data_IF_837289723441
#
_entry.id   IF_837289723441
#
_cell.length_a   1.000
_cell.length_b   1.000
_cell.length_c   1.000
_cell.angle_alpha   90.00
_cell.angle_beta   90.00
_cell.angle_gamma   90.00
#
_symmetry.space_group_name_H-M   'P 1'
#
loop_
_entity.id
_entity.type
_entity.pdbx_description
1 polymer ?
#
# COMPACT_ATOMS: atom_id res chain seq x y z
N UNK A 1 19.50 -2.37 -16.41
CA UNK A 1 19.30 -1.29 -15.62
C UNK A 1 19.40 -0.18 -16.09
N UNK A 2 18.88 1.04 -16.70
CA UNK A 2 19.52 2.45 -16.93
C UNK A 2 20.07 3.40 -15.92
N UNK A 3 20.77 3.24 -15.57
CA UNK A 3 21.51 4.45 -14.62
C UNK A 3 20.30 5.35 -14.48
N UNK A 4 19.95 5.58 -13.11
CA UNK A 4 18.87 7.41 -13.07
C UNK A 4 19.54 8.39 -13.10
N UNK A 5 21.19 8.49 -13.51
CA UNK A 5 21.70 9.37 -14.07
C UNK A 5 21.39 10.11 -15.26
N UNK A 6 21.11 8.81 -15.78
CA UNK A 6 20.27 9.16 -17.58
C UNK A 6 18.43 9.62 -18.06
N UNK A 7 18.46 9.47 -16.70
CA UNK A 7 16.58 10.23 -16.64
C UNK A 7 16.61 11.74 -16.35
N UNK A 8 17.36 12.75 -17.55
CA UNK A 8 17.19 14.46 -17.19
C UNK A 8 15.51 14.56 -16.69
N UNK A 9 15.27 13.99 -15.15
CA UNK A 9 14.48 14.78 -14.13
C UNK A 9 14.74 16.45 -14.14
N UNK A 10 13.74 16.87 -13.76
CA UNK A 10 13.77 18.24 -13.83
C UNK A 10 13.37 18.19 -12.13
N UNK A 11 14.24 19.30 -11.72
CA UNK A 11 13.83 20.23 -10.34
C UNK A 11 11.98 19.89 -9.81
N UNK A 12 11.39 19.91 -10.81
CA UNK A 12 9.84 20.20 -10.70
C UNK A 12 9.44 18.76 -10.43
N UNK A 13 9.92 18.02 -11.63
CA UNK A 13 9.52 16.23 -11.33
C UNK A 13 10.20 15.64 -10.59
N UNK A 14 11.04 15.55 -9.88
CA UNK A 14 11.75 15.33 -8.49
C UNK A 14 10.98 15.71 -6.99
N UNK A 15 10.68 17.27 -7.27
CA UNK A 15 9.99 17.59 -5.88
C UNK A 15 8.01 16.77 -6.29
N UNK A 16 8.01 16.84 -6.91
CA UNK A 16 6.36 16.54 -7.54
C UNK A 16 6.41 14.73 -6.98
N UNK A 17 7.60 14.15 -7.78
CA UNK A 17 7.58 12.72 -7.01
C UNK A 17 7.79 12.64 -5.58
N UNK A 18 8.67 13.48 -4.59
CA UNK A 18 8.96 13.35 -3.77
C UNK A 18 7.72 13.81 -2.96
N UNK A 19 7.03 14.55 -2.82
CA UNK A 19 5.62 14.57 -2.32
C UNK A 19 4.81 13.58 -2.73
N UNK A 20 4.70 13.38 -3.62
CA UNK A 20 3.77 12.08 -3.80
C UNK A 20 4.17 10.58 -3.01
N UNK A 21 5.96 10.35 -2.80
CA UNK A 21 5.93 9.52 -1.74
C UNK A 21 6.02 9.97 -0.67
N UNK A 22 6.17 10.87 0.15
CA UNK A 22 5.85 11.35 1.54
C UNK A 22 4.66 11.45 1.36
N UNK A 23 3.39 11.59 0.84
CA UNK A 23 2.34 11.95 0.66
C UNK A 23 1.54 10.02 1.07
N UNK A 24 1.49 9.51 -0.08
CA UNK A 24 1.51 7.78 -0.11
C UNK A 24 2.08 7.00 1.43
N UNK A 25 3.09 7.71 1.64
CA UNK A 25 4.22 7.18 2.89
C UNK A 25 3.21 7.51 4.32
N UNK A 26 2.80 8.73 4.42
CA UNK A 26 2.08 9.45 5.71
C UNK A 26 0.36 8.22 5.58
N UNK A 27 -0.19 8.33 4.01
CA UNK A 27 -1.37 7.22 4.42
C UNK A 27 -1.25 6.55 4.89
N UNK A 28 0.27 5.60 4.38
CA UNK A 28 0.21 3.85 4.83
C UNK A 28 0.25 4.33 6.57
N UNK A 29 1.34 5.15 7.05
CA UNK A 29 2.07 5.03 8.26
C UNK A 29 0.79 5.59 9.27
N UNK A 30 0.10 6.78 8.93
CA UNK A 30 -1.72 6.77 9.29
C UNK A 30 -2.56 5.59 9.42
N UNK A 31 -2.43 5.03 8.58
CA UNK A 31 -3.59 3.79 8.83
C UNK A 31 -3.06 2.52 9.57
N UNK A 32 -1.76 2.33 9.73
CA UNK A 32 -0.66 1.77 10.42
C UNK A 32 -0.70 1.72 11.58
N UNK A 33 -0.94 3.00 12.09
CA UNK A 33 -0.47 3.54 13.54
C UNK A 33 -1.94 3.62 14.24
N UNK A 34 -3.19 3.96 13.37
CA UNK A 34 -4.37 3.97 13.92
C UNK A 34 -5.03 2.29 13.99
N UNK A 35 -4.06 1.41 13.56
CA UNK A 35 -4.68 -0.21 13.87
C UNK A 35 -3.67 -0.69 14.92
N UNK A 36 -2.41 -0.29 15.03
CA UNK A 36 -1.27 -0.55 16.23
C UNK A 36 -2.41 -0.08 17.29
N UNK A 37 -2.83 1.38 17.28
CA UNK A 37 -2.97 1.41 18.62
C UNK A 37 -4.12 1.19 19.04
N UNK A 38 -5.11 0.73 18.35
CA UNK A 38 -6.21 0.27 18.69
C UNK A 38 -6.03 -1.65 18.84
N UNK A 39 -6.07 -1.86 20.50
CA UNK A 39 -6.12 -3.46 20.71
C UNK A 39 -7.23 -4.69 20.03
N UNK A 40 -8.52 -3.43 20.19
CA UNK A 40 -9.63 -4.10 19.49
C UNK A 40 -9.25 -4.70 18.02
N UNK A 41 -8.53 -4.11 17.44
CA UNK A 41 -8.36 -3.68 16.16
C UNK A 41 -8.30 -5.72 15.34
N UNK A 42 -9.12 -5.34 14.32
CA UNK A 42 -8.79 -7.50 13.64
C UNK A 42 -9.25 -6.87 12.17
N UNK A 43 -8.56 -7.65 11.91
CA UNK A 43 -8.71 -8.39 9.47
C UNK A 43 -9.68 -8.93 9.57
N UNK A 44 -10.59 -9.45 10.63
CA UNK A 44 -11.79 -10.27 10.84
C UNK A 44 -12.85 -10.05 10.19
N UNK A 45 -13.60 -8.74 10.31
CA UNK A 45 -14.79 -8.22 9.71
C UNK A 45 -14.35 -7.92 8.70
N UNK A 46 -13.30 -7.59 7.85
CA UNK A 46 -13.12 -6.91 6.63
C UNK A 46 -13.04 -8.44 5.71
N UNK A 47 -11.71 -9.08 6.09
CA UNK A 47 -11.94 -10.86 5.61
C UNK A 47 -13.39 -11.39 5.66
N UNK A 48 -14.41 -11.68 6.31
CA UNK A 48 -15.74 -11.84 6.37
C UNK A 48 -16.23 -11.48 5.45
N UNK A 49 -16.25 -9.45 5.28
CA UNK A 49 -16.93 -9.33 4.49
C UNK A 49 -16.43 -9.01 2.83
N UNK A 50 -15.40 -9.95 2.42
CA UNK A 50 -14.90 -9.87 1.63
C UNK A 50 -15.89 -10.74 0.30
N UNK A 51 -15.90 -9.91 -1.23
CA UNK A 51 -17.04 -10.63 -1.99
C UNK A 51 -16.34 -10.55 -3.34
N UNK A 52 -15.25 -10.70 -3.26
CA UNK A 52 -13.92 -10.98 -4.50
C UNK A 52 -14.18 -12.62 -4.61
N UNK A 53 -13.79 -12.88 -6.45
CA UNK A 53 -13.79 -13.91 -6.64
C UNK A 53 -12.78 -15.06 -5.82
N UNK A 54 -11.93 -13.92 -5.03
CA UNK A 54 -10.90 -14.65 -3.75
C UNK A 54 -12.11 -15.05 -2.45
N UNK A 55 -13.61 -14.70 -2.26
CA UNK A 55 -14.01 -14.62 -0.74
C UNK A 55 -14.06 -15.95 -0.05
N UNK A 56 -14.05 -16.97 -1.29
CA UNK A 56 -14.15 -18.29 -0.24
C UNK A 56 -12.88 -18.28 0.63
N UNK A 57 -11.55 -18.12 -0.24
CA UNK A 57 -10.39 -17.83 0.58
C UNK A 57 -9.93 -16.89 1.50
N UNK A 58 -10.40 -15.95 1.68
CA UNK A 58 -10.51 -14.83 2.31
C UNK A 58 -11.24 -15.68 3.14
N UNK A 59 -12.61 -16.20 3.57
CA UNK A 59 -13.33 -16.01 4.49
C UNK A 59 -13.00 -17.51 5.21
N UNK A 60 -11.91 -18.84 4.67
CA UNK A 60 -11.52 -19.40 5.44
C UNK A 60 -10.32 -19.32 6.31
N UNK A 61 -9.80 -18.13 6.00
CA UNK A 61 -8.34 -17.51 6.43
C UNK A 61 -9.32 -16.61 8.10
N UNK A 62 -10.09 -16.10 7.68
CA UNK A 62 -10.76 -15.71 8.88
C UNK A 62 -11.41 -16.64 9.95
N UNK A 63 -11.41 -17.56 9.72
CA UNK A 63 -11.89 -18.97 10.76
C UNK A 63 -11.07 -19.12 11.03
N UNK A 64 -9.58 -19.15 10.78
CA UNK A 64 -8.50 -19.62 11.30
C UNK A 64 -7.72 -18.45 11.78
N UNK A 65 -7.64 -19.11 13.64
CA UNK A 65 -7.26 -18.40 14.64
C UNK A 65 -5.54 -18.00 14.53
N UNK A 66 -4.55 -18.98 14.23
CA UNK A 66 -3.60 -18.70 13.84
C UNK A 66 -2.98 -17.84 12.37
N UNK A 67 -3.80 -17.89 11.20
CA UNK A 67 -3.54 -17.53 10.25
C UNK A 67 -4.06 -15.64 10.82
N UNK A 68 -5.40 -15.83 11.50
CA UNK A 68 -5.79 -14.26 11.92
C UNK A 68 -4.59 -13.68 12.30
N UNK A 69 -4.06 -14.07 13.60
CA UNK A 69 -2.51 -13.08 14.73
C UNK A 69 -1.87 -12.59 13.37
N UNK A 70 -1.10 -13.25 12.85
CA UNK A 70 -0.24 -13.49 11.28
C UNK A 70 -0.87 -12.38 10.74
N UNK A 71 -2.18 -12.84 9.79
CA UNK A 71 -2.50 -12.02 9.15
C UNK A 71 -2.69 -9.92 9.97
N UNK A 72 -3.32 -9.73 11.06
CA UNK A 72 -3.19 -8.61 11.97
C UNK A 72 -1.94 -8.34 12.40
N UNK A 73 -0.65 -8.81 12.51
CA UNK A 73 0.41 -8.33 12.78
C UNK A 73 0.86 -8.16 11.45
N UNK A 74 0.92 -8.71 9.98
CA UNK A 74 1.49 -8.03 8.95
C UNK A 74 0.67 -6.92 8.51
N UNK A 75 -0.40 -6.94 8.71
CA UNK A 75 -1.12 -5.57 7.85
C UNK A 75 -1.22 -4.62 9.02
N UNK A 76 -1.01 -4.49 10.54
CA UNK A 76 -0.62 -3.50 11.36
C UNK A 76 0.89 -3.20 11.03
N UNK A 77 1.75 -3.59 11.41
CA UNK A 77 3.05 -3.36 11.26
C UNK A 77 3.44 -3.25 9.79
N UNK A 78 3.09 -4.08 9.06
CA UNK A 78 3.29 -3.77 7.64
C UNK A 78 3.38 -2.49 7.31
N UNK A 79 2.08 -1.84 7.28
CA UNK A 79 1.11 -0.47 7.27
C UNK A 79 2.87 0.70 7.68
N UNK A 80 2.60 -0.09 9.00
CA UNK A 80 3.95 1.26 9.28
C UNK A 80 5.26 1.52 8.66
N UNK A 81 5.72 -0.27 8.55
CA UNK A 81 6.91 0.10 8.08
C UNK A 81 7.22 0.74 6.72
N UNK A 82 5.97 0.17 5.38
CA UNK A 82 5.93 0.60 4.35
C UNK A 82 5.67 2.08 4.31
N UNK A 83 4.94 2.89 5.43
CA UNK A 83 4.96 3.90 5.50
C UNK A 83 6.14 5.10 5.72
N UNK A 84 6.88 4.04 6.89
CA UNK A 84 8.07 5.02 7.25
C UNK A 84 8.76 5.05 6.66
N UNK A 85 9.47 3.91 5.36
CA UNK A 85 10.26 3.54 4.51
C UNK A 85 10.00 4.43 3.71
N UNK A 86 8.85 4.50 2.88
CA UNK A 86 8.31 5.60 1.86
C UNK A 86 8.87 7.02 2.59
N UNK A 87 8.00 7.82 3.55
CA UNK A 87 8.51 8.87 4.04
C UNK A 87 9.76 9.16 3.80
N UNK A 88 10.63 8.49 4.98
CA UNK A 88 11.83 8.78 5.26
C UNK A 88 12.82 9.06 3.55
N UNK A 89 12.15 7.79 3.05
CA UNK A 89 13.27 7.45 1.74
C UNK A 89 14.31 6.35 2.21
N UNK A 90 13.85 5.23 2.63
CA UNK A 90 14.67 4.44 3.13
C UNK A 90 14.15 2.96 2.14
N UNK A 91 15.08 2.01 1.88
CA UNK A 91 14.20 0.92 1.20
C UNK A 91 12.85 1.10 0.31
N UNK A 92 13.14 2.45 -0.29
CA UNK A 92 11.55 2.84 -0.67
C UNK A 92 10.86 2.16 -1.72
N UNK A 93 11.84 1.18 -2.81
CA UNK A 93 11.81 0.34 -3.61
C UNK A 93 10.97 -0.42 -3.35
N UNK A 94 11.44 -1.69 -2.24
CA UNK A 94 10.95 -2.93 -1.58
C UNK A 94 9.54 -2.31 -1.06
N UNK A 95 9.43 -0.99 -0.18
CA UNK A 95 8.30 -0.60 0.50
C UNK A 95 7.33 -0.15 -0.61
N UNK A 96 7.43 0.37 -2.17
CA UNK A 96 6.93 0.30 -2.88
C UNK A 96 5.98 -0.53 -3.90
N UNK A 97 7.17 -1.64 -3.40
CA UNK A 97 6.74 -3.31 -3.98
C UNK A 97 5.60 -4.02 -3.08
N UNK A 98 5.97 -3.99 -1.40
CA UNK A 98 5.06 -4.13 -0.16
C UNK A 98 3.44 -3.60 -0.40
N UNK A 99 3.46 -2.02 -0.66
CA UNK A 99 2.47 -1.62 -0.50
C UNK A 99 1.40 -2.08 -1.82
N UNK A 100 2.11 -2.62 -3.06
CA UNK A 100 1.25 -2.50 -4.11
C UNK A 100 0.92 -4.59 -3.92
N UNK A 101 1.59 -4.68 -3.33
CA UNK A 101 1.06 -6.40 -2.85
C UNK A 101 -0.14 -6.01 -2.01
N UNK A 102 0.39 -5.17 -0.81
CA UNK A 102 -1.27 -5.26 0.18
C UNK A 102 -2.62 -4.67 -0.18
N UNK A 103 -2.29 -3.21 -1.26
CA UNK A 103 -2.81 -3.12 -1.51
C UNK A 103 -4.03 -3.64 -2.57
N UNK A 104 -3.14 -4.67 -3.35
CA UNK A 104 -3.83 -5.45 -4.17
C UNK A 104 -4.66 -7.01 -3.33
N UNK A 105 -3.82 -7.30 -2.67
CA UNK A 105 -4.84 -8.21 -1.51
C UNK A 105 -6.08 -7.40 -1.14
N UNK A 106 -5.37 -5.99 -0.77
CA UNK A 106 -7.63 -5.16 -0.22
C UNK A 106 -7.73 -5.21 -1.35
N UNK A 107 -7.49 -5.08 -2.85
CA UNK A 107 -8.51 -4.94 -4.25
C UNK A 107 -9.22 -6.11 -4.22
N UNK A 108 -8.72 -7.38 -4.02
CA UNK A 108 -9.12 -8.56 -4.67
C UNK A 108 -9.84 -9.13 -3.74
N UNK A 109 -10.03 -8.68 -1.96
CA UNK A 109 -10.62 -8.88 -1.36
C UNK A 109 -12.15 -8.38 -1.33
N UNK A 110 -11.96 -6.90 -1.48
CA UNK A 110 -13.41 -5.73 -1.69
C UNK A 110 -13.47 -5.15 -3.15
N UNK A 111 -13.48 -6.26 -4.32
CA UNK A 111 -13.02 -5.40 -5.23
C UNK A 111 -14.78 -4.31 -5.35
N UNK A 112 -14.42 -3.42 -6.41
CA UNK A 112 -15.25 -2.63 -6.03
C UNK A 112 -16.41 -2.80 -7.56
N UNK A 113 -16.49 -3.80 -7.86
CA UNK A 113 -17.23 -4.76 -9.16
C UNK A 113 -18.99 -4.20 -8.85
N UNK A 114 -19.56 -3.83 -9.76
CA UNK A 114 -21.12 -3.50 -9.39
C UNK A 114 -21.59 -5.28 -9.33
N UNK A 115 -22.67 -5.19 -8.19
CA UNK A 115 -23.65 -6.20 -7.92
C UNK A 115 -23.06 -6.93 -7.00
N UNK A 116 -21.82 -6.66 -6.53
CA UNK A 116 -21.42 -7.22 -5.25
C UNK A 116 -22.40 -7.04 -4.07
N UNK A 117 -22.90 -7.79 -3.05
CA UNK A 117 -23.57 -7.43 -2.48
C UNK A 117 -23.25 -6.06 -0.73
N UNK A 118 -21.65 -6.16 -1.26
CA UNK A 118 -21.15 -5.54 -0.33
C UNK A 118 -20.78 -3.83 -0.93
N UNK A 119 -20.93 -3.48 -1.93
CA UNK A 119 -20.58 -2.27 -2.22
C UNK A 119 -21.36 -1.35 -1.99
N UNK A 120 -20.89 -0.71 -1.09
CA UNK A 120 -21.51 0.26 -0.33
C UNK A 120 -21.01 1.46 -2.14
N UNK A 121 -22.06 2.28 -2.32
CA UNK A 121 -22.01 2.96 -3.20
C UNK A 121 -20.74 4.49 -2.55
N UNK A 122 -19.89 4.36 -1.61
CA UNK A 122 -19.00 5.06 -0.89
C UNK A 122 -18.14 5.65 -2.01
N UNK A 123 -18.08 7.04 -1.75
CA UNK A 123 -16.77 8.37 -2.29
C UNK A 123 -16.05 7.53 -2.65
N UNK A 124 -15.48 7.35 -4.40
CA UNK A 124 -13.77 6.34 -4.45
C UNK A 124 -14.41 5.23 -5.28
N UNK A 125 -15.20 4.83 -5.16
CA UNK A 125 -15.70 3.54 -5.76
C UNK A 125 -16.14 4.28 -7.79
N UNK A 126 -15.36 4.04 -8.33
CA UNK A 126 -15.24 4.34 -10.08
C UNK A 126 -16.03 2.93 -10.56
N UNK A 127 -16.31 2.07 -10.95
CA UNK A 127 -16.83 0.96 -11.58
C UNK A 127 -15.81 -0.16 -11.07
N UNK A 128 -14.49 0.11 -11.84
CA UNK A 128 -13.13 -1.12 -11.50
C UNK A 128 -11.98 -0.18 -10.79
N UNK A 129 -12.37 1.22 -10.65
CA UNK A 129 -11.10 1.98 -10.09
C UNK A 129 -11.44 2.39 -8.78
N UNK A 130 -10.89 2.28 -7.83
CA UNK A 130 -11.10 2.62 -6.35
C UNK A 130 -9.51 3.35 -6.32
N UNK A 131 -9.70 3.84 -4.23
CA UNK A 131 -8.47 4.46 -4.20
C UNK A 131 -7.07 3.64 -4.19
N UNK A 132 -7.58 2.25 -3.81
CA UNK A 132 -6.23 1.22 -3.85
C UNK A 132 -5.78 1.09 -5.31
N UNK A 133 -6.38 0.84 -5.98
CA UNK A 133 -5.52 0.58 -7.58
C UNK A 133 -5.32 2.08 -8.24
N UNK A 134 -5.75 3.09 -7.87
CA UNK A 134 -5.04 4.61 -7.84
C UNK A 134 -3.65 4.27 -7.18
N UNK A 135 -3.16 4.30 -5.81
CA UNK A 135 -2.44 3.69 -5.13
C UNK A 135 -1.39 3.25 -5.66
N UNK A 136 -1.67 1.98 -6.12
CA UNK A 136 -1.14 0.87 -6.87
C UNK A 136 -0.19 1.77 -7.65
N UNK A 137 -1.27 2.21 -8.90
CA UNK A 137 -0.20 2.50 -9.59
C UNK A 137 0.16 3.78 -9.91
N UNK A 138 0.38 4.59 -8.21
CA UNK A 138 0.99 5.65 -7.96
C UNK A 138 1.97 5.59 -7.25
N UNK A 139 2.50 3.96 -6.70
CA UNK A 139 3.54 3.51 -6.19
C UNK A 139 4.35 2.34 -6.94
N UNK A 140 3.75 2.11 -8.30
CA UNK A 140 4.17 1.69 -9.31
C UNK A 140 4.90 2.71 -10.42
N UNK A 141 4.65 4.05 -10.42
CA UNK A 141 5.37 5.10 -10.85
C UNK A 141 6.63 5.99 -9.73
N UNK A 142 6.72 5.40 -8.60
CA UNK A 142 7.66 5.77 -7.38
C UNK A 142 8.10 4.40 -7.65
N UNK A 143 8.01 3.86 -7.82
CA UNK A 143 9.11 1.82 -8.07
C UNK A 143 10.06 2.35 -9.02
N UNK A 144 9.43 2.78 -10.31
CA UNK A 144 10.07 3.24 -11.60
C UNK A 144 11.13 4.32 -11.51
N UNK A 145 10.70 5.37 -10.69
CA UNK A 145 11.45 6.71 -10.70
C UNK A 145 11.66 6.88 -9.42
N UNK A 146 12.77 6.30 -8.49
CA UNK A 146 12.67 6.07 -7.59
C UNK A 146 13.14 7.39 -6.80
N UNK A 147 12.65 8.80 -6.53
CA UNK A 147 13.12 10.32 -5.95
C UNK A 147 13.91 9.92 -4.60
N UNK A 148 13.97 8.61 -3.52
CA UNK A 148 14.78 8.51 -2.70
C UNK A 148 15.90 8.70 -2.88
N UNK A 149 16.71 7.89 -4.04
CA UNK A 149 18.08 7.74 -4.40
C UNK A 149 19.00 9.24 -4.44
N UNK A 150 17.72 10.69 -4.79
CA UNK A 150 18.29 12.01 -4.61
C UNK A 150 17.76 12.67 -3.58
N UNK A 151 16.57 12.92 -2.95
CA UNK A 151 15.80 13.14 -1.92
C UNK A 151 15.62 12.26 -0.72
N UNK A 152 15.57 10.96 -0.46
CA UNK A 152 15.67 10.28 0.73
C UNK A 152 17.50 9.69 1.23
N UNK A 153 17.10 8.94 2.12
CA UNK A 153 18.08 8.22 3.21
C UNK A 153 18.75 7.07 1.45
N UNK A 154 18.16 6.60 0.98
CA UNK A 154 18.48 5.71 0.08
C UNK A 154 19.75 6.24 -0.77
N UNK A 155 19.72 7.61 -0.39
CA UNK A 155 21.22 8.69 -1.49
C UNK A 155 22.33 8.08 -0.41
N UNK A 156 22.32 7.76 0.61
CA UNK A 156 23.80 7.41 0.85
C UNK A 156 24.03 5.87 1.15
N UNK A 157 23.04 4.81 1.01
CA UNK A 157 23.52 3.48 0.62
C UNK A 157 24.36 3.49 -0.73
N UNK A 158 24.98 2.93 -0.73
CA UNK A 158 25.86 2.52 -2.12
C UNK A 158 25.37 1.24 -2.84
N UNK A 159 24.41 0.38 -2.13
CA UNK A 159 24.11 -1.07 -2.59
C UNK A 159 22.27 -1.15 -3.00
N UNK A 160 21.46 -0.04 -3.15
CA UNK A 160 20.17 -0.27 -3.38
C UNK A 160 19.88 0.92 -4.48
#
# INVERSE_FOLDING_TARGET
MKNIKQLNISRWQLLALTILRITIGWHFLYEGLTKVMNPEWSAISYLNASSGPFASLFKSLASNSSAMESINFLNQWGLVIIGLSLMIGLFSRWACLGGMALLALYYFANPPFIGLSNVSMTEGNYLIVNKNLVEIFALWVLFQFPSSKLTGIDKFIKFL
#
